data_IF_082139469480
#
_entry.id   IF_082139469480
#
_cell.length_a   1.000
_cell.length_b   1.000
_cell.length_c   1.000
_cell.angle_alpha   90.00
_cell.angle_beta   90.00
_cell.angle_gamma   90.00
#
_symmetry.space_group_name_H-M   'P 1'
#
loop_
_entity.id
_entity.type
_entity.pdbx_description
1 polymer ?
#
# COMPACT_ATOMS: atom_id res chain seq x y z
N UNK A 1 23.68 -6.07 11.50
CA UNK A 1 23.03 -6.54 10.21
C UNK A 1 21.23 -6.85 11.21
N UNK A 2 21.19 -7.57 11.97
CA UNK A 2 20.05 -8.95 12.31
C UNK A 2 18.82 -7.94 12.94
N UNK A 3 19.49 -6.92 13.40
CA UNK A 3 18.56 -5.38 14.21
C UNK A 3 18.22 -4.99 12.97
N UNK A 4 18.87 -4.48 11.89
CA UNK A 4 18.14 -3.64 10.55
C UNK A 4 17.07 -4.96 9.67
N UNK A 5 17.33 -5.82 9.19
CA UNK A 5 16.89 -6.82 8.76
C UNK A 5 15.47 -7.15 9.35
N UNK A 6 15.81 -7.44 10.59
CA UNK A 6 14.80 -8.20 11.67
C UNK A 6 13.63 -6.60 11.19
N UNK A 7 13.56 -5.59 11.58
CA UNK A 7 13.24 -4.30 11.69
C UNK A 7 12.53 -4.29 10.27
N UNK A 8 13.29 -4.47 9.00
CA UNK A 8 12.76 -4.33 7.80
C UNK A 8 11.57 -5.26 7.53
N UNK A 9 11.72 -6.76 7.48
CA UNK A 9 11.24 -7.63 7.92
C UNK A 9 9.60 -7.32 8.62
N UNK A 10 9.63 -7.08 9.56
CA UNK A 10 8.57 -6.74 10.57
C UNK A 10 7.67 -5.72 10.31
N UNK A 11 8.42 -4.59 9.74
CA UNK A 11 7.53 -4.01 8.78
C UNK A 11 6.60 -3.85 7.59
N UNK A 12 7.41 -5.04 6.61
CA UNK A 12 7.08 -5.73 5.85
C UNK A 12 5.60 -6.49 6.08
N UNK A 13 5.71 -7.13 7.25
CA UNK A 13 4.78 -8.27 7.88
C UNK A 13 3.54 -7.62 8.13
N UNK A 14 3.94 -5.74 9.02
CA UNK A 14 2.95 -5.28 9.62
C UNK A 14 2.32 -4.61 8.24
N UNK A 15 3.09 -4.14 6.93
CA UNK A 15 2.41 -3.84 6.36
C UNK A 15 1.51 -4.88 5.32
N UNK A 16 1.72 -6.20 5.23
CA UNK A 16 1.04 -7.30 4.97
C UNK A 16 -0.82 -7.20 5.89
N UNK A 17 -0.34 -7.41 6.81
CA UNK A 17 -2.00 -7.28 8.00
C UNK A 17 -2.22 -5.80 7.07
N UNK A 18 -2.16 -4.86 7.39
CA UNK A 18 -3.24 -3.88 7.06
C UNK A 18 -3.56 -3.83 5.57
N UNK A 19 -2.42 -4.09 4.53
CA UNK A 19 -2.78 -4.20 2.97
C UNK A 19 -3.65 -5.11 3.24
N UNK A 20 -4.27 -6.56 3.49
CA UNK A 20 -4.99 -7.77 3.62
C UNK A 20 -6.29 -7.14 4.15
N UNK A 21 -6.31 -6.15 4.94
CA UNK A 21 -7.64 -5.54 5.32
C UNK A 21 -7.99 -4.24 4.59
N UNK A 22 -7.17 -3.43 3.89
CA UNK A 22 -7.30 -2.86 2.70
C UNK A 22 -8.09 -2.98 1.24
N UNK A 23 -7.62 -4.47 1.49
CA UNK A 23 -7.64 -4.89 -0.07
C UNK A 23 -9.45 -5.79 -0.13
N UNK A 24 -9.49 -6.35 1.29
CA UNK A 24 -10.76 -6.92 1.44
C UNK A 24 -12.05 -5.91 1.49
N UNK A 25 -11.63 -4.77 2.16
CA UNK A 25 -12.60 -3.70 2.21
C UNK A 25 -12.97 -3.16 0.66
N UNK A 26 -11.35 -2.98 -0.29
CA UNK A 26 -11.90 -2.42 -1.28
C UNK A 26 -13.01 -3.46 -2.57
N UNK A 27 -12.51 -4.39 -2.14
CA UNK A 27 -13.00 -5.66 -3.01
C UNK A 27 -15.05 -5.49 -2.39
N UNK A 28 -15.25 -6.08 -1.24
CA UNK A 28 -16.67 -5.14 -1.03
C UNK A 28 -17.27 -4.01 -1.08
N UNK A 29 -16.33 -2.44 -0.96
CA UNK A 29 -17.16 -1.41 -1.67
C UNK A 29 -17.00 -1.59 -3.57
N UNK A 30 -16.54 -2.29 -4.32
CA UNK A 30 -16.59 -2.11 -5.85
C UNK A 30 -17.84 -3.18 -6.09
N UNK A 31 -18.03 -4.59 -5.22
CA UNK A 31 -19.10 -5.11 -4.60
C UNK A 31 -20.21 -4.64 -4.47
N UNK A 32 -20.53 -3.56 -3.91
CA UNK A 32 -21.41 -2.85 -2.85
C UNK A 32 -22.20 -2.26 -3.69
N UNK A 33 -21.30 -1.69 -5.18
CA UNK A 33 -21.57 -0.29 -5.94
C UNK A 33 -23.05 -1.39 -6.78
N UNK A 34 -22.99 -2.92 -6.78
CA UNK A 34 -23.85 -3.60 -7.93
C UNK A 34 -24.51 -4.12 -7.31
N UNK A 35 -24.85 -3.92 -6.20
CA UNK A 35 -25.67 -4.74 -5.07
C UNK A 35 -27.46 -4.13 -5.16
N UNK A 36 -28.18 -5.28 -5.03
CA UNK A 36 -29.63 -4.41 -5.71
C UNK A 36 -30.03 -3.28 -4.75
N UNK A 37 -29.62 -3.31 -3.38
CA UNK A 37 -29.98 -2.63 -2.96
C UNK A 37 -29.50 -1.01 -2.65
N UNK A 38 -27.99 -0.94 -3.46
CA UNK A 38 -27.63 0.23 -3.52
C UNK A 38 -28.34 1.19 -4.28
N UNK A 39 -29.36 0.78 -5.38
CA UNK A 39 -29.99 1.51 -6.41
C UNK A 39 -30.70 2.75 -5.24
N UNK A 40 -31.50 1.69 -4.01
CA UNK A 40 -32.44 2.21 -3.41
C UNK A 40 -31.79 3.02 -2.37
N UNK A 41 -30.44 3.55 -2.39
CA UNK A 41 -29.85 4.51 -0.95
C UNK A 41 -30.28 5.69 -1.85
N UNK A 42 -30.03 6.51 -0.68
CA UNK A 42 -30.17 8.03 -1.18
C UNK A 42 -29.01 8.43 -1.72
N UNK A 43 -29.05 9.18 -2.46
CA UNK A 43 -27.95 10.20 -3.47
C UNK A 43 -26.83 10.39 -2.05
N UNK A 44 -26.96 10.78 -0.95
CA UNK A 44 -25.87 11.21 -0.56
C UNK A 44 -24.84 10.04 0.17
N UNK A 45 -25.66 8.91 0.44
CA UNK A 45 -25.42 7.69 0.90
C UNK A 45 -24.49 7.34 -0.48
N UNK A 46 -24.77 7.58 -1.32
CA UNK A 46 -24.12 6.61 -2.56
C UNK A 46 -22.83 7.60 -3.18
N UNK A 47 -23.07 9.29 -2.62
CA UNK A 47 -21.74 9.50 -2.76
C UNK A 47 -21.05 9.27 -1.23
N UNK A 48 -21.23 8.88 -0.03
CA UNK A 48 -20.36 8.78 0.59
C UNK A 48 -19.84 7.36 0.73
N UNK A 49 -20.33 6.61 0.01
CA UNK A 49 -19.58 5.39 -0.25
C UNK A 49 -18.82 5.47 -1.25
N UNK A 50 -18.85 6.56 -2.23
CA UNK A 50 -17.87 6.41 -3.37
C UNK A 50 -16.36 7.61 -2.98
N UNK A 51 -16.85 8.39 -1.46
CA UNK A 51 -15.65 9.34 -0.94
C UNK A 51 -15.03 8.48 -0.80
N UNK A 52 -15.55 6.82 0.14
CA UNK A 52 -15.02 6.00 1.09
C UNK A 52 -14.22 4.93 -0.34
N UNK A 53 -14.94 5.08 -1.23
CA UNK A 53 -13.98 4.14 -2.32
C UNK A 53 -12.63 4.63 -2.63
N UNK A 54 -13.03 6.13 -2.95
CA UNK A 54 -11.65 6.82 -3.40
C UNK A 54 -10.30 6.87 -2.23
N UNK A 55 -11.38 6.70 -0.85
CA UNK A 55 -10.33 7.01 0.55
C UNK A 55 -9.38 5.64 0.48
N UNK A 56 -10.29 4.27 0.08
CA UNK A 56 -9.75 2.97 0.49
C UNK A 56 -8.63 2.78 -0.95
N UNK A 57 -8.52 3.94 -1.99
CA UNK A 57 -7.98 3.21 -3.19
C UNK A 57 -6.59 3.56 -2.83
N UNK A 58 -6.77 5.02 -2.20
CA UNK A 58 -5.71 5.99 -1.83
C UNK A 58 -4.78 5.35 -0.75
N UNK A 59 -5.30 4.42 0.40
CA UNK A 59 -5.01 3.76 1.33
C UNK A 59 -4.19 2.64 0.74
N UNK A 60 -4.63 1.87 -0.44
CA UNK A 60 -3.83 1.07 -1.23
C UNK A 60 -2.90 1.03 -1.94
N UNK A 61 -2.81 2.75 -2.52
CA UNK A 61 -1.55 3.21 -3.21
C UNK A 61 -0.81 3.31 -1.87
N UNK A 62 -0.62 4.05 -1.04
CA UNK A 62 0.25 4.07 -0.14
C UNK A 62 0.98 3.13 0.41
N UNK A 63 -0.04 2.12 1.05
CA UNK A 63 0.14 0.86 1.49
C UNK A 63 1.53 -0.44 0.54
N UNK A 64 1.28 -0.08 -0.79
CA UNK A 64 1.79 -1.18 -1.99
C UNK A 64 3.66 -0.21 -2.09
N UNK A 65 3.40 1.36 -2.54
CA UNK A 65 4.36 1.89 -2.45
C UNK A 65 5.71 1.32 -1.70
N UNK A 66 5.87 1.18 -0.50
CA UNK A 66 7.09 0.78 0.29
C UNK A 66 7.85 -0.27 -0.99
N UNK A 67 7.30 -1.46 -1.64
CA UNK A 67 7.35 -2.54 -2.26
C UNK A 67 8.15 -1.80 -3.79
N UNK A 68 7.52 -0.61 -4.30
CA UNK A 68 8.28 0.19 -5.37
C UNK A 68 9.01 1.18 -5.25
N UNK A 69 9.27 1.27 -3.55
CA UNK A 69 10.33 2.01 -3.39
C UNK A 69 11.70 1.13 -3.26
N UNK A 70 11.64 0.16 -2.56
CA UNK A 70 12.72 -0.93 -2.24
C UNK A 70 13.14 -1.38 -3.53
N UNK A 71 12.24 -1.64 -4.50
CA UNK A 71 12.97 -2.36 -5.52
C UNK A 71 13.71 -0.96 -6.54
N UNK A 72 13.04 0.39 -6.89
CA UNK A 72 13.50 1.10 -7.93
C UNK A 72 14.56 1.60 -7.16
N UNK A 73 14.76 2.07 -5.99
CA UNK A 73 15.60 2.84 -5.21
C UNK A 73 16.55 2.24 -4.64
N UNK A 74 16.07 0.76 -3.96
CA UNK A 74 17.11 0.70 -3.38
C UNK A 74 17.71 -0.93 -3.62
N UNK A 75 16.81 -1.66 -5.02
CA UNK A 75 17.00 -2.87 -5.37
C UNK A 75 17.22 -3.79 -4.69
N UNK A 76 16.41 -3.97 -3.26
CA UNK A 76 16.15 -4.70 -2.66
C UNK A 76 17.22 -4.87 -1.61
N UNK A 77 18.45 -3.54 -1.61
CA UNK A 77 18.86 -3.67 -0.50
C UNK A 77 18.14 -2.95 1.02
N UNK A 78 18.57 -3.50 2.07
CA UNK A 78 17.99 -2.46 3.33
C UNK A 78 18.74 -1.72 3.96
N UNK A 79 17.96 -0.60 4.07
CA UNK A 79 18.52 0.47 4.62
C UNK A 79 17.31 1.49 5.66
N UNK A 80 18.23 2.09 6.26
CA UNK A 80 17.44 2.94 7.16
C UNK A 80 16.29 4.26 6.57
N UNK A 81 16.61 4.46 5.65
CA UNK A 81 15.91 5.21 4.22
C UNK A 81 14.63 4.09 4.25
N UNK A 82 14.58 2.94 3.87
CA UNK A 82 13.68 2.28 3.27
C UNK A 82 12.30 2.34 5.06
N UNK A 83 13.26 2.04 5.76
CA UNK A 83 12.59 1.46 7.24
C UNK A 83 11.55 2.51 7.30
N UNK A 84 12.40 4.06 7.74
CA UNK A 84 11.45 5.04 7.74
C UNK A 84 10.42 5.86 6.93
N UNK A 85 10.71 5.38 5.75
CA UNK A 85 9.84 5.43 4.23
C UNK A 85 8.26 4.82 4.77
N UNK A 86 8.77 3.46 4.86
CA UNK A 86 7.52 2.46 5.01
C UNK A 86 6.92 2.87 6.43
N UNK A 87 7.72 3.51 7.88
CA UNK A 87 7.00 3.45 8.85
C UNK A 87 6.42 4.50 8.70
N UNK A 88 6.62 5.44 7.88
CA UNK A 88 6.15 6.90 7.70
C UNK A 88 4.87 7.16 6.83
N UNK A 89 4.65 5.99 5.59
CA UNK A 89 3.79 5.98 4.50
C UNK A 89 2.44 5.20 5.19
N UNK A 90 2.79 3.79 6.22
CA UNK A 90 1.95 3.74 7.36
C UNK A 90 1.23 4.22 8.00
N UNK A 91 1.68 5.21 9.15
CA UNK A 91 1.32 5.95 10.00
C UNK A 91 0.07 7.48 8.77
N UNK A 92 0.08 7.37 7.77
CA UNK A 92 -0.28 8.39 6.69
C UNK A 92 -1.31 7.46 6.16
N UNK A 93 -1.24 6.50 5.78
CA UNK A 93 -2.26 5.40 5.29
C UNK A 93 -3.20 5.03 6.28
N UNK A 94 -2.88 5.25 7.53
CA UNK A 94 -4.23 4.91 8.68
C UNK A 94 -5.12 5.97 8.83
N UNK A 95 -4.81 6.96 8.18
CA UNK A 95 -5.78 8.46 8.50
C UNK A 95 -7.26 8.08 7.96
N UNK A 96 -6.78 7.73 6.46
CA UNK A 96 -7.77 7.78 5.19
C UNK A 96 -8.58 6.23 5.90
N UNK A 97 -7.92 5.81 5.79
CA UNK A 97 -8.38 4.17 6.55
C UNK A 97 -9.55 4.35 7.59
N UNK A 98 -9.34 4.91 8.61
CA UNK A 98 -10.52 5.26 9.71
C UNK A 98 -11.75 6.22 9.29
N UNK A 99 -11.25 6.71 8.33
CA UNK A 99 -12.32 7.96 7.50
C UNK A 99 -13.36 7.04 6.59
N UNK A 100 -12.65 5.86 5.75
CA UNK A 100 -13.05 4.88 5.02
C UNK A 100 -14.15 4.24 5.79
N UNK A 101 -13.50 3.36 7.14
CA UNK A 101 -14.31 2.84 7.98
C UNK A 101 -15.30 3.38 7.93
N UNK A 102 -15.26 4.28 8.77
CA UNK A 102 -16.33 5.40 9.72
C UNK A 102 -17.60 5.96 8.56
N UNK A 103 -16.99 6.09 7.73
CA UNK A 103 -18.46 6.19 6.21
C UNK A 103 -18.69 4.98 5.96
N UNK A 104 -18.47 3.68 6.08
CA UNK A 104 -19.06 2.49 5.90
C UNK A 104 -19.92 2.56 6.92
N UNK A 105 -19.55 2.67 8.19
CA UNK A 105 -20.18 2.30 9.48
C UNK A 105 -21.41 3.02 9.64
N UNK A 106 -21.39 4.60 9.36
CA UNK A 106 -22.18 5.20 8.98
C UNK A 106 -23.98 5.37 8.20
N UNK A 107 -23.21 4.57 7.15
CA UNK A 107 -24.08 4.16 6.26
C UNK A 107 -25.09 2.99 6.22
N UNK A 108 -23.86 2.28 7.29
CA UNK A 108 -24.91 1.26 7.26
C UNK A 108 -25.51 1.19 8.16
N UNK A 109 -25.68 1.89 9.32
CA UNK A 109 -26.54 2.40 10.39
C UNK A 109 -27.10 2.92 9.99
N UNK A 110 -27.27 3.98 9.02
CA UNK A 110 -28.37 4.76 8.61
C UNK A 110 -29.43 4.07 8.09
N UNK A 111 -29.65 2.50 7.38
CA UNK A 111 -30.21 1.87 7.08
C UNK A 111 -31.09 1.65 7.99
N UNK A 112 -30.47 1.62 9.72
CA UNK A 112 -31.54 1.11 10.69
C UNK A 112 -31.87 1.85 11.30
N UNK A 113 -30.90 2.79 11.75
CA UNK A 113 -31.38 3.65 12.69
C UNK A 113 -31.83 5.53 11.97
N UNK A 114 -32.45 6.40 12.66
CA UNK A 114 -32.42 7.73 12.84
C UNK A 114 -31.33 8.12 12.52
N UNK A 115 -31.16 9.31 11.98
CA UNK A 115 -30.31 10.35 11.87
C UNK A 115 -29.27 10.75 13.01
N UNK A 116 -29.57 10.97 14.19
CA UNK A 116 -28.57 11.29 14.77
C UNK A 116 -28.43 9.77 15.49
N UNK A 117 -28.68 8.81 15.75
CA UNK A 117 -28.11 7.78 16.39
C UNK A 117 -26.96 6.84 14.75
N UNK A 118 -27.42 7.28 13.77
CA UNK A 118 -26.41 6.51 12.58
C UNK A 118 -25.12 7.44 12.57
N UNK A 119 -25.49 9.07 12.96
CA UNK A 119 -23.98 9.83 12.79
C UNK A 119 -23.10 9.43 14.31
N UNK A 120 -23.88 9.43 15.78
CA UNK A 120 -23.62 9.39 16.57
C UNK A 120 -22.30 7.68 16.14
N UNK A 121 -22.78 6.65 15.97
CA UNK A 121 -21.89 5.50 15.66
C UNK A 121 -21.15 5.99 14.45
N UNK A 122 -21.45 6.37 13.62
CA UNK A 122 -20.35 6.80 12.92
C UNK A 122 -18.89 7.95 13.10
N UNK A 123 -19.40 8.48 14.21
CA UNK A 123 -18.09 9.37 15.18
C UNK A 123 -17.76 8.35 16.00
N UNK A 124 -18.54 7.87 16.98
CA UNK A 124 -17.69 6.54 17.43
C UNK A 124 -16.84 5.55 16.66
N UNK A 125 -17.23 5.21 15.35
CA UNK A 125 -16.59 4.46 14.73
C UNK A 125 -15.31 4.88 14.11
N UNK A 126 -15.20 6.40 14.43
CA UNK A 126 -14.40 7.27 13.27
C UNK A 126 -13.12 7.71 14.65
N UNK A 127 -13.70 7.64 15.97
CA UNK A 127 -13.15 7.81 16.99
C UNK A 127 -12.42 7.03 17.84
N UNK A 128 -12.60 5.39 17.20
CA UNK A 128 -12.22 4.03 18.05
C UNK A 128 -10.67 4.02 17.52
N UNK A 129 -10.87 3.78 15.67
CA UNK A 129 -9.48 4.09 15.82
C UNK A 129 -8.68 4.76 15.78
N UNK A 130 -8.96 5.95 15.62
CA UNK A 130 -8.47 7.30 15.98
C UNK A 130 -7.90 7.21 17.09
N UNK A 131 -8.36 6.80 18.22
CA UNK A 131 -7.94 6.61 19.60
C UNK A 131 -6.85 5.50 19.84
N UNK A 132 -7.39 4.45 19.19
CA UNK A 132 -6.41 3.20 19.60
C UNK A 132 -5.00 2.90 18.46
N UNK A 133 -5.00 3.90 17.47
CA UNK A 133 -3.82 4.22 16.57
C UNK A 133 -3.17 5.16 17.33
N UNK A 134 -3.55 6.09 16.80
CA UNK A 134 -2.55 7.52 17.44
C UNK A 134 -2.82 7.79 18.63
N UNK A 135 -3.95 7.72 19.88
CA UNK A 135 -4.34 8.27 21.08
C UNK A 135 -3.24 7.29 21.82
N UNK A 136 -2.83 6.23 21.47
CA UNK A 136 -2.45 5.23 22.72
C UNK A 136 -1.07 5.85 22.67
N UNK A 137 -0.38 5.94 21.14
CA UNK A 137 0.87 5.96 20.52
C UNK A 137 1.32 7.17 21.48
N UNK A 138 0.72 8.47 21.21
CA UNK A 138 0.65 9.62 22.08
C UNK A 138 1.01 9.63 23.19
N UNK A 139 -0.02 8.77 24.02
CA UNK A 139 0.35 8.50 25.18
C UNK A 139 1.73 7.74 25.93
N UNK A 140 1.94 6.83 25.35
CA UNK A 140 3.03 5.86 26.20
C UNK A 140 4.20 6.74 25.47
N UNK A 141 4.27 7.08 24.24
CA UNK A 141 5.46 8.43 23.58
C UNK A 141 6.03 9.05 24.83
N UNK A 142 5.00 9.25 25.64
CA UNK A 142 5.43 10.70 26.92
C UNK A 142 5.94 9.54 27.90
N UNK A 143 6.18 8.38 27.97
CA UNK A 143 6.86 7.70 28.96
C UNK A 143 8.22 7.23 28.73
N UNK A 144 8.50 7.09 26.94
CA UNK A 144 9.37 6.26 26.77
C UNK A 144 11.10 7.34 26.61
N UNK A 145 10.52 8.82 27.29
CA UNK A 145 12.06 9.47 27.10
C UNK A 145 12.31 9.82 28.71
N UNK A 146 12.37 8.67 29.74
CA UNK A 146 12.97 9.39 30.72
C UNK A 146 14.13 10.34 30.22
N UNK A 147 14.33 11.44 30.57
CA UNK A 147 14.69 12.39 30.98
C UNK A 147 16.06 11.74 30.92
N UNK A 148 17.17 11.70 30.20
CA UNK A 148 18.64 11.16 30.20
C UNK A 148 19.22 12.63 31.34
N UNK A 149 18.52 12.74 32.17
CA UNK A 149 19.58 13.69 33.44
C UNK A 149 20.08 12.44 34.39
N UNK A 150 21.09 12.49 34.22
CA UNK A 150 22.57 11.61 34.72
C UNK A 150 23.24 10.53 34.29
N UNK A 151 24.19 10.64 33.35
CA UNK A 151 25.22 10.09 33.27
C UNK A 151 26.44 10.35 32.83
N UNK A 152 26.82 11.13 33.37
CA UNK A 152 28.65 11.79 33.26
C UNK A 152 29.08 11.41 33.27
N UNK A 153 29.35 10.32 33.47
CA UNK A 153 30.70 9.09 33.30
C UNK A 153 31.41 8.93 31.87
N UNK A 154 32.91 9.43 32.00
CA UNK A 154 33.68 9.34 31.22
C UNK A 154 33.73 8.20 30.25
N UNK A 155 33.70 7.20 30.84
CA UNK A 155 34.12 5.68 30.39
C UNK A 155 33.05 5.24 29.80
N UNK A 156 31.56 5.62 29.81
CA UNK A 156 30.70 5.18 28.74
C UNK A 156 30.66 6.58 27.46
N UNK A 157 31.15 7.25 27.52
CA UNK A 157 31.31 8.03 25.93
C UNK A 157 32.60 8.13 25.32
N UNK A 158 33.44 7.18 26.54
CA UNK A 158 34.48 6.26 25.22
C UNK A 158 33.98 5.38 24.44
N UNK A 159 33.21 4.27 25.60
CA UNK A 159 32.30 3.07 25.18
C UNK A 159 31.94 3.34 23.80
N UNK A 160 30.93 4.53 24.22
CA UNK A 160 29.97 4.90 22.81
C UNK A 160 30.83 5.54 21.62
N UNK A 161 31.70 6.00 21.90
CA UNK A 161 32.64 6.62 20.87
C UNK A 161 33.32 5.52 20.30
N UNK A 162 33.54 4.87 20.72
CA UNK A 162 34.34 3.60 19.84
C UNK A 162 33.29 2.50 19.73
N UNK A 163 32.36 2.54 20.15
CA UNK A 163 30.86 1.84 19.42
C UNK A 163 30.67 2.48 17.84
N UNK A 164 30.10 3.91 18.36
CA UNK A 164 30.32 4.71 17.00
C UNK A 164 31.53 4.68 16.01
N UNK A 165 32.27 4.67 16.10
CA UNK A 165 33.80 4.55 15.44
C UNK A 165 33.63 3.16 14.74
N UNK A 166 33.27 2.06 15.75
CA UNK A 166 33.49 0.96 15.15
C UNK A 166 31.87 0.55 14.41
N UNK A 167 30.82 1.56 14.69
CA UNK A 167 29.43 0.82 13.58
C UNK A 167 30.07 1.81 12.34
N UNK A 168 30.58 3.26 12.38
CA UNK A 168 30.71 4.30 11.77
C UNK A 168 31.57 3.75 10.77
N UNK A 169 32.49 2.90 10.88
CA UNK A 169 33.30 2.23 10.18
C UNK A 169 33.03 0.74 9.26
N UNK A 170 31.75 0.57 9.37
CA UNK A 170 31.23 -0.65 8.61
C UNK A 170 30.88 0.24 7.35
N UNK A 171 31.87 -0.45 5.95
CA UNK A 171 31.20 0.03 4.93
C UNK A 171 30.05 -0.69 4.21
N UNK A 172 28.90 0.26 3.98
CA UNK A 172 27.78 0.06 3.42
C UNK A 172 27.60 -1.21 2.33
N UNK A 173 27.55 -2.39 3.51
CA UNK A 173 27.66 -4.15 3.31
C UNK A 173 26.11 -4.28 2.56
N UNK A 174 25.96 -4.49 1.07
CA UNK A 174 24.50 -5.11 0.83
C UNK A 174 24.04 -6.24 1.63
N UNK A 175 22.80 -6.07 1.34
CA UNK A 175 22.14 -6.94 1.77
C UNK A 175 22.48 -7.96 0.98
N UNK A 176 22.81 -9.55 2.38
CA UNK A 176 22.94 -10.90 1.35
C UNK A 176 21.71 -11.10 0.39
N UNK A 177 22.18 -11.67 -0.54
CA UNK A 177 21.10 -12.15 -2.00
C UNK A 177 19.70 -12.36 -1.41
N UNK A 178 19.78 -14.18 -0.90
CA UNK A 178 18.98 -14.73 -0.22
C UNK A 178 17.76 -14.00 0.76
N UNK A 179 18.57 -12.55 1.31
CA UNK A 179 17.66 -11.73 1.87
C UNK A 179 16.85 -11.41 1.30
N UNK A 180 17.26 -10.41 0.32
CA UNK A 180 16.49 -9.62 -0.91
C UNK A 180 15.77 -10.40 -1.66
N UNK A 181 15.69 -12.25 -1.91
CA UNK A 181 14.86 -12.48 -2.28
C UNK A 181 13.93 -13.11 -1.14
N UNK A 182 14.07 -13.29 -0.09
CA UNK A 182 12.98 -13.28 0.73
C UNK A 182 12.00 -12.24 1.36
N UNK A 183 13.02 -10.97 0.92
CA UNK A 183 11.97 -9.65 1.05
C UNK A 183 11.02 -9.42 -0.39
N UNK A 184 11.52 -9.67 -1.56
CA UNK A 184 10.80 -10.03 -2.61
C UNK A 184 9.49 -10.71 -2.37
N UNK A 185 9.43 -12.44 -2.24
CA UNK A 185 8.53 -12.80 -2.15
C UNK A 185 7.74 -12.56 -1.08
N UNK A 186 8.47 -11.59 0.07
CA UNK A 186 7.24 -11.34 1.12
C UNK A 186 6.73 -10.19 0.48
N UNK A 187 7.29 -9.08 0.07
CA UNK A 187 6.47 -8.30 -0.92
C UNK A 187 5.49 -8.24 -1.33
N UNK A 188 5.79 -9.52 -2.71
CA UNK A 188 4.56 -10.13 -3.53
C UNK A 188 3.95 -11.08 -2.76
N UNK A 189 3.73 -11.57 -1.49
CA UNK A 189 2.60 -11.88 -1.00
C UNK A 189 2.18 -11.11 -0.20
N UNK A 190 2.61 -9.90 0.27
CA UNK A 190 1.78 -8.60 0.68
C UNK A 190 0.56 -8.61 -0.20
N UNK A 191 0.91 -8.39 -1.68
CA UNK A 191 -0.15 -7.93 -2.61
C UNK A 191 -0.74 -9.02 -2.77
N UNK A 192 -0.68 -9.94 -3.10
CA UNK A 192 -1.66 -11.24 -3.70
C UNK A 192 -2.56 -11.62 -3.19
N UNK A 193 -2.69 -11.58 -1.65
CA UNK A 193 -4.52 -12.05 -1.52
C UNK A 193 -4.93 -11.13 -1.35
N UNK A 194 -4.78 -9.88 -2.05
CA UNK A 194 -6.15 -9.08 -2.04
C UNK A 194 -5.97 -8.66 -4.16
N UNK A 195 -5.25 -8.93 -4.02
CA UNK A 195 -5.28 -9.23 -5.74
C UNK A 195 -6.60 -10.06 -6.36
N UNK A 196 -6.13 -11.21 -5.68
CA UNK A 196 -7.36 -12.60 -5.91
C UNK A 196 -8.40 -12.09 -4.98
N UNK A 197 -8.70 -11.45 -3.82
CA UNK A 197 -10.11 -10.90 -3.29
C UNK A 197 -10.63 -9.72 -4.44
N UNK A 198 -9.78 -8.97 -4.92
CA UNK A 198 -10.41 -8.21 -6.19
C UNK A 198 -10.80 -8.97 -7.44
N UNK A 199 -9.88 -9.75 -7.86
CA UNK A 199 -10.40 -10.70 -9.07
C UNK A 199 -11.79 -11.47 -8.28
N UNK A 200 -12.08 -12.06 -7.45
CA UNK A 200 -12.91 -12.79 -7.02
C UNK A 200 -14.33 -11.90 -6.69
N UNK A 201 -14.21 -10.60 -6.16
CA UNK A 201 -15.29 -9.72 -6.03
C UNK A 201 -15.39 -9.36 -7.27
N UNK A 202 -14.84 -9.22 -8.53
CA UNK A 202 -15.45 -8.82 -9.51
C UNK A 202 -15.70 -9.84 -10.39
N UNK A 203 -15.12 -10.95 -9.98
CA UNK A 203 -16.41 -12.24 -10.68
C UNK A 203 -17.64 -11.91 -10.56
N UNK A 204 -17.95 -11.67 -9.22
CA UNK A 204 -18.83 -11.65 -8.35
C UNK A 204 -20.05 -10.21 -9.28
N UNK A 205 -19.92 -9.46 -9.85
CA UNK A 205 -20.40 -8.62 -10.24
C UNK A 205 -21.08 -8.80 -11.48
N UNK A 206 -20.42 -9.83 -12.27
CA UNK A 206 -20.64 -10.30 -13.75
C UNK A 206 -22.43 -10.99 -13.80
N UNK A 207 -22.27 -11.56 -12.33
CA UNK A 207 -24.18 -12.17 -11.75
C UNK A 207 -24.93 -11.43 -11.05
N UNK A 208 -24.76 -10.13 -10.56
CA UNK A 208 -25.61 -9.35 -10.31
C UNK A 208 -26.88 -8.48 -11.11
N UNK A 209 -27.70 -8.07 -11.02
CA UNK A 209 -28.71 -7.34 -12.19
C UNK A 209 -28.44 -6.53 -12.08
N UNK A 210 -27.60 -5.06 -11.55
CA UNK A 210 -27.45 -4.00 -11.70
C UNK A 210 -26.11 -4.03 -13.15
N UNK A 211 -25.23 -5.16 -12.89
CA UNK A 211 -24.54 -4.92 -14.08
C UNK A 211 -25.35 -5.67 -15.11
N UNK A 212 -25.95 -6.23 -15.48
CA UNK A 212 -26.59 -7.01 -16.88
C UNK A 212 -27.10 -5.09 -17.64
N UNK A 213 -27.81 -4.39 -16.63
CA UNK A 213 -28.47 -3.15 -17.14
C UNK A 213 -27.30 -2.40 -17.79
N UNK A 214 -26.13 -2.33 -17.42
CA UNK A 214 -24.73 -1.06 -17.51
C UNK A 214 -24.97 -1.22 -18.99
N UNK A 215 -24.42 0.13 -20.15
CA UNK A 215 -24.07 -0.07 -20.93
C UNK A 215 -22.99 -0.75 -21.66
N UNK A 216 -23.04 -1.58 -23.16
CA UNK A 216 -22.27 -2.60 -22.90
C UNK A 216 -20.44 -1.95 -23.31
N UNK A 217 -20.21 -0.63 -23.36
CA UNK A 217 -18.85 0.06 -23.25
C UNK A 217 -18.17 -0.24 -21.69
N UNK A 218 -19.21 -0.09 -20.58
CA UNK A 218 -18.69 -0.23 -19.39
C UNK A 218 -18.33 -1.96 -18.91
N UNK A 219 -19.59 -2.55 -19.82
CA UNK A 219 -19.66 -3.93 -19.55
C UNK A 219 -18.10 -4.62 -20.05
N UNK A 220 -17.66 -4.09 -21.48
CA UNK A 220 -16.16 -4.32 -21.98
C UNK A 220 -15.29 -3.65 -21.41
N UNK A 221 -15.29 -2.79 -20.38
CA UNK A 221 -14.56 -1.74 -19.69
C UNK A 221 -14.35 -2.63 -17.94
N UNK A 222 -15.50 -3.05 -18.07
CA UNK A 222 -15.03 -3.81 -16.52
C UNK A 222 -14.37 -5.29 -16.88
N UNK A 223 -14.43 -5.77 -17.73
CA UNK A 223 -14.05 -7.12 -19.03
C UNK A 223 -12.55 -6.68 -18.58
N UNK A 224 -12.01 -5.67 -19.32
CA UNK A 224 -10.78 -5.38 -19.54
C UNK A 224 -10.08 -4.80 -18.25
N UNK A 225 -10.59 -4.26 -17.14
CA UNK A 225 -9.80 -4.40 -16.09
C UNK A 225 -9.91 -5.48 -15.44
N UNK A 226 -10.97 -6.29 -15.63
CA UNK A 226 -10.81 -7.69 -15.09
C UNK A 226 -9.49 -8.59 -15.57
N UNK A 227 -9.46 -8.08 -16.33
CA UNK A 227 -8.26 -9.09 -17.43
C UNK A 227 -6.98 -8.40 -16.81
N UNK A 228 -6.82 -7.13 -16.38
CA UNK A 228 -5.55 -6.56 -15.79
C UNK A 228 -5.04 -6.99 -14.51
N UNK A 229 -6.31 -7.33 -13.29
CA UNK A 229 -6.31 -7.92 -12.51
C UNK A 229 -5.94 -9.59 -12.52
N UNK A 230 -6.53 -10.19 -13.66
CA UNK A 230 -5.96 -11.69 -13.81
C UNK A 230 -4.82 -11.60 -14.07
N UNK A 231 -4.23 -10.62 -14.90
CA UNK A 231 -2.77 -10.86 -15.71
C UNK A 231 -1.66 -9.71 -14.06
N UNK A 232 -2.16 -9.26 -13.09
CA UNK A 232 -1.26 -8.52 -12.10
C UNK A 232 -1.32 -10.01 -11.06
N UNK A 233 -2.43 -11.34 -11.09
CA UNK A 233 -2.89 -12.12 -10.08
C UNK A 233 -1.47 -13.16 -10.79
N UNK A 234 -1.70 -13.91 -12.21
CA UNK A 234 -1.09 -14.08 -12.17
C UNK A 234 1.03 -14.20 -12.42
N UNK A 235 1.40 -12.74 -12.74
CA UNK A 235 2.54 -11.77 -12.10
C UNK A 235 3.21 -11.97 -10.81
N UNK A 236 2.02 -11.80 -9.46
CA UNK A 236 2.17 -12.03 -8.39
C UNK A 236 2.62 -13.65 -7.86
N UNK A 237 1.88 -14.31 -8.67
CA UNK A 237 2.09 -15.81 -8.52
C UNK A 237 3.43 -16.66 -9.04
N UNK A 238 3.71 -15.34 -10.01
CA UNK A 238 5.13 -16.21 -10.98
C UNK A 238 6.34 -16.36 -10.28
N UNK A 239 6.57 -15.20 -9.26
CA UNK A 239 7.88 -15.49 -8.79
C UNK A 239 8.33 -17.04 -7.59
N UNK A 240 7.15 -17.06 -6.72
CA UNK A 240 6.77 -18.31 -6.41
C UNK A 240 6.72 -19.30 -7.29
N UNK A 241 6.00 -19.76 -7.81
CA UNK A 241 6.39 -20.64 -8.91
C UNK A 241 7.76 -20.96 -9.38
N UNK A 242 8.24 -20.09 -9.96
CA UNK A 242 10.01 -20.29 -10.73
C UNK A 242 10.53 -20.31 -9.89
N UNK A 243 10.69 -19.76 -8.52
CA UNK A 243 11.40 -20.11 -7.14
C UNK A 243 11.31 -21.88 -7.44
N UNK A 244 10.23 -22.25 -6.93
CA UNK A 244 9.95 -23.61 -6.77
C UNK A 244 10.56 -24.31 -7.68
N UNK A 245 10.26 -23.83 -9.16
CA UNK A 245 10.44 -25.29 -10.09
C UNK A 245 11.57 -25.05 -10.90
N UNK A 246 12.19 -24.12 -11.02
CA UNK A 246 13.49 -23.88 -11.72
C UNK A 246 14.77 -23.44 -10.98
N UNK A 247 14.53 -22.61 -10.16
CA UNK A 247 15.40 -22.75 -8.81
C UNK A 247 15.69 -23.23 -8.21
N UNK A 248 14.31 -24.26 -7.65
CA UNK A 248 14.80 -25.42 -6.16
C UNK A 248 14.33 -24.88 -5.38
N UNK A 249 14.71 -23.84 -5.22
CA UNK A 249 14.41 -22.80 -3.74
C UNK A 249 16.08 -22.44 -3.35
N UNK A 250 16.75 -22.70 -4.88
CA UNK A 250 18.26 -21.12 -4.27
C UNK A 250 18.22 -20.43 -4.93
N UNK A 251 18.81 -19.74 -3.87
CA UNK A 251 19.03 -18.11 -4.13
C UNK A 251 20.06 -17.55 -5.20
N UNK A 252 20.12 -17.51 -6.53
CA UNK A 252 20.32 -16.73 -7.86
C UNK A 252 20.19 -15.35 -8.04
N UNK A 253 20.88 -14.51 -8.77
CA UNK A 253 21.03 -13.21 -9.18
C UNK A 253 19.95 -13.15 -10.45
N UNK A 254 19.80 -13.90 -11.26
CA UNK A 254 19.11 -14.18 -12.34
C UNK A 254 17.35 -14.12 -11.65
N UNK A 255 17.09 -14.78 -10.44
CA UNK A 255 15.70 -15.02 -10.20
C UNK A 255 15.43 -13.61 -9.27
N UNK A 256 16.25 -12.96 -8.35
CA UNK A 256 16.11 -12.24 -8.17
C UNK A 256 15.85 -10.65 -9.00
N UNK A 257 16.18 -10.60 -10.09
CA UNK A 257 16.45 -9.71 -11.31
C UNK A 257 14.65 -9.69 -11.56
N UNK A 258 14.66 -10.96 -12.57
CA UNK A 258 13.45 -11.18 -13.21
C UNK A 258 12.00 -10.91 -12.34
N UNK A 259 12.02 -12.11 -10.29
CA UNK A 259 11.16 -11.54 -10.21
C UNK A 259 10.67 -9.89 -9.45
N UNK A 260 11.92 -9.31 -9.78
CA UNK A 260 12.05 -7.99 -9.16
C UNK A 260 10.72 -7.33 -10.24
N UNK A 261 11.33 -7.53 -11.25
CA UNK A 261 10.80 -7.21 -13.00
C UNK A 261 8.93 -7.70 -12.59
N UNK A 262 8.94 -8.75 -12.46
CA UNK A 262 7.73 -9.34 -12.17
C UNK A 262 6.87 -8.95 -11.58
N UNK A 263 7.53 -8.30 -9.89
CA UNK A 263 6.50 -7.72 -9.39
C UNK A 263 6.55 -6.22 -9.86
N UNK A 264 7.23 -5.04 -10.15
CA UNK A 264 6.91 -3.69 -10.75
C UNK A 264 5.99 -3.99 -12.02
N UNK A 265 6.44 -5.11 -13.04
CA UNK A 265 4.93 -5.48 -14.03
C UNK A 265 3.31 -5.70 -13.36
N UNK A 266 3.51 -6.21 -12.35
CA UNK A 266 2.06 -6.64 -11.62
C UNK A 266 1.99 -5.27 -10.89
N UNK A 267 2.05 -4.01 -10.65
CA UNK A 267 1.96 -3.03 -9.89
C UNK A 267 1.57 -2.09 -11.46
N UNK A 268 1.99 -1.88 -12.45
CA UNK A 268 1.72 -1.72 -13.86
C UNK A 268 0.22 -1.86 -13.92
N UNK A 269 -0.06 -3.53 -13.74
CA UNK A 269 -1.25 -4.03 -14.58
C UNK A 269 -2.53 -3.98 -13.33
N UNK A 270 -1.87 -3.62 -11.72
CA UNK A 270 -2.86 -3.85 -11.10
C UNK A 270 -3.79 -2.02 -10.69
N UNK A 271 -2.77 -0.82 -11.03
CA UNK A 271 -3.55 -0.01 -11.40
C UNK A 271 -4.05 0.46 -12.48
N UNK A 272 -4.16 -0.11 -13.31
CA UNK A 272 -5.42 -0.30 -14.67
C UNK A 272 -6.40 -0.85 -14.21
N UNK A 273 -6.18 -2.02 -13.81
CA UNK A 273 -6.92 -2.95 -13.43
C UNK A 273 -8.43 -2.09 -12.26
N UNK A 274 -7.42 -1.33 -11.34
CA UNK A 274 -8.39 -1.05 -10.12
C UNK A 274 -9.17 0.27 -10.51
N UNK A 275 -8.35 0.92 -11.32
CA UNK A 275 -8.75 2.28 -12.15
C UNK A 275 -10.24 2.40 -12.79
N UNK A 276 -9.65 1.07 -14.05
CA UNK A 276 -10.56 1.01 -14.90
C UNK A 276 -12.02 0.21 -14.09
N UNK A 277 -12.02 -0.53 -13.09
CA UNK A 277 -13.69 -1.00 -11.74
C UNK A 277 -13.87 0.74 -11.68
N UNK A 278 -12.78 1.49 -10.98
CA UNK A 278 -13.43 2.94 -10.28
C UNK A 278 -14.04 3.67 -11.34
N UNK A 279 -13.57 3.81 -12.39
CA UNK A 279 -14.65 4.17 -13.89
C UNK A 279 -16.07 3.72 -14.07
N UNK A 280 -15.99 2.70 -14.30
CA UNK A 280 -17.53 2.28 -13.91
C UNK A 280 -18.13 2.12 -12.72
N UNK A 281 -17.66 2.21 -11.57
CA UNK A 281 -18.47 2.24 -10.11
C UNK A 281 -18.49 3.87 -10.46
N UNK A 282 -17.44 5.12 -10.22
CA UNK A 282 -17.94 6.38 -10.78
C UNK A 282 -19.17 6.70 -11.91
N UNK A 283 -19.02 6.08 -12.92
CA UNK A 283 -19.70 6.64 -13.86
C UNK A 283 -21.50 5.43 -13.13
N UNK A 284 -21.20 4.31 -12.87
CA UNK A 284 -22.81 3.95 -11.93
C UNK A 284 -23.02 4.62 -10.94
N UNK A 285 -22.15 5.57 -10.16
CA UNK A 285 -22.79 6.31 -9.26
C UNK A 285 -23.51 7.79 -9.26
N UNK A 286 -22.31 7.98 -10.52
CA UNK A 286 -23.03 9.77 -10.66
C UNK A 286 -23.82 9.93 -12.17
N UNK A 287 -23.95 8.77 -13.25
CA UNK A 287 -24.43 9.14 -14.26
C UNK A 287 -23.28 9.94 -15.32
N UNK A 288 -22.36 10.28 -15.03
CA UNK A 288 -21.61 11.08 -15.47
C UNK A 288 -20.09 10.84 -16.14
N UNK A 289 -20.46 10.47 -17.56
CA UNK A 289 -18.77 9.92 -17.88
C UNK A 289 -17.82 11.35 -18.03
N UNK A 290 -17.91 12.12 -18.15
CA UNK A 290 -16.65 13.15 -17.83
C UNK A 290 -16.55 13.46 -16.37
N UNK A 291 -16.84 13.06 -15.51
CA UNK A 291 -16.47 12.46 -14.18
C UNK A 291 -16.00 11.76 -13.82
N UNK A 292 -16.27 10.48 -14.08
CA UNK A 292 -15.82 9.29 -14.04
C UNK A 292 -14.54 9.20 -15.01
N UNK A 293 -14.60 9.86 -15.67
CA UNK A 293 -12.76 10.30 -17.04
C UNK A 293 -12.24 10.30 -16.28
N UNK A 294 -12.80 12.23 -14.99
CA UNK A 294 -11.49 13.02 -14.64
C UNK A 294 -11.41 11.81 -13.02
N UNK A 295 -12.12 11.41 -12.77
CA UNK A 295 -12.02 10.79 -11.34
C UNK A 295 -10.64 9.52 -11.73
N UNK A 296 -11.13 9.03 -12.40
CA UNK A 296 -10.05 7.73 -13.11
C UNK A 296 -9.07 7.76 -13.27
N UNK A 297 -8.66 8.62 -14.07
CA UNK A 297 -7.33 9.37 -14.78
C UNK A 297 -6.86 10.19 -13.28
N UNK A 298 -7.57 11.00 -12.76
CA UNK A 298 -6.73 11.10 -11.52
C UNK A 298 -6.31 9.90 -10.48
N UNK A 299 -6.59 9.59 -10.67
CA UNK A 299 -6.70 8.01 -9.77
C UNK A 299 -5.40 7.21 -10.19
N UNK A 300 -5.31 6.87 -11.29
CA UNK A 300 -4.26 6.45 -12.35
C UNK A 300 -3.59 7.32 -12.05
N UNK A 301 -2.94 8.67 -12.19
CA UNK A 301 -1.94 9.39 -12.32
C UNK A 301 -1.14 9.47 -10.57
N UNK A 302 -2.43 9.24 -9.58
CA UNK A 302 -1.91 9.39 -8.32
C UNK A 302 -1.04 7.69 -8.36
N UNK A 303 -1.74 6.58 -8.54
CA UNK A 303 -0.93 5.21 -8.51
C UNK A 303 0.40 5.09 -9.07
N UNK A 304 0.68 5.49 -10.51
CA UNK A 304 1.66 5.90 -11.29
C UNK A 304 2.56 6.59 -10.50
N UNK A 305 2.24 7.86 -10.38
CA UNK A 305 3.09 9.17 -9.84
C UNK A 305 3.56 8.61 -8.30
N UNK A 306 2.90 8.17 -7.54
CA UNK A 306 3.32 7.30 -6.21
C UNK A 306 4.35 6.04 -6.56
N UNK A 307 3.91 4.83 -7.36
CA UNK A 307 4.92 3.53 -7.41
C UNK A 307 6.08 4.32 -8.19
N UNK A 308 5.71 5.06 -9.29
CA UNK A 308 6.78 4.82 -9.75
C UNK A 308 7.57 6.32 -10.54
N UNK A 309 6.61 7.39 -10.33
CA UNK A 309 7.41 8.75 -10.62
C UNK A 309 8.13 9.06 -9.15
N UNK A 310 7.38 9.36 -7.95
CA UNK A 310 7.88 9.51 -6.62
C UNK A 310 9.17 8.70 -6.38
N UNK A 311 8.89 7.53 -6.91
CA UNK A 311 10.34 6.27 -6.47
C UNK A 311 11.29 6.34 -7.61
N UNK A 312 11.24 6.74 -8.52
CA UNK A 312 12.18 7.38 -9.74
C UNK A 312 13.15 9.10 -9.39
N UNK A 313 12.29 9.42 -9.15
CA UNK A 313 12.39 11.15 -8.25
C UNK A 313 13.68 10.72 -7.24
N UNK A 314 13.47 9.70 -6.63
CA UNK A 314 14.22 9.73 -5.08
C UNK A 314 15.38 9.53 -5.43
N UNK A 315 15.21 7.91 -6.28
CA UNK A 315 16.49 7.18 -6.80
C UNK A 315 17.30 7.98 -7.93
N UNK A 316 16.97 9.36 -8.51
CA UNK A 316 17.50 10.48 -9.24
C UNK A 316 18.18 11.10 -8.66
N UNK A 317 17.70 11.62 -7.36
CA UNK A 317 18.10 12.85 -6.23
C UNK A 317 19.40 11.87 -5.44
N UNK A 318 19.08 10.56 -5.36
CA UNK A 318 20.54 10.07 -4.59
C UNK A 318 20.99 9.41 -4.96
N UNK A 319 21.56 9.29 -6.66
CA UNK A 319 22.58 9.12 -7.25
C UNK A 319 22.89 10.53 -7.54
N UNK A 320 22.31 12.21 -8.00
CA UNK A 320 22.83 12.87 -7.83
C UNK A 320 23.45 13.57 -6.10
N UNK A 321 23.01 13.51 -5.35
CA UNK A 321 24.00 13.14 -4.22
C UNK A 321 25.13 12.42 -3.54
N UNK A 322 24.81 11.38 -4.61
CA UNK A 322 26.29 9.95 -4.61
C UNK A 322 27.49 10.93 -5.41
N UNK A 323 27.24 11.15 -6.65
CA UNK A 323 28.13 11.64 -7.21
C UNK A 323 28.97 12.98 -6.72
N UNK A 324 28.16 14.45 -6.25
CA UNK A 324 28.25 15.33 -5.41
C UNK A 324 29.47 14.78 -4.17
N UNK A 325 28.78 13.84 -3.98
CA UNK A 325 29.95 13.46 -2.50
C UNK A 325 31.73 12.79 -3.10
N UNK A 326 31.48 12.13 -3.91
CA UNK A 326 32.44 11.63 -4.54
C UNK A 326 33.33 12.65 -5.34
N UNK A 327 33.23 13.85 -5.91
CA UNK A 327 33.81 14.79 -6.42
C UNK A 327 33.97 15.61 -5.26
N UNK A 328 33.01 15.55 -4.04
CA UNK A 328 33.98 16.56 -2.81
C UNK A 328 35.14 15.71 -2.51
N UNK A 329 34.97 14.46 -2.33
CA UNK A 329 36.20 13.91 -1.63
C UNK A 329 37.43 13.26 -2.84
N UNK A 330 37.00 13.42 -4.13
CA UNK A 330 38.33 13.61 -5.27
C UNK A 330 39.01 14.56 -5.34
N UNK A 331 38.61 15.65 -4.73
CA UNK A 331 38.97 17.74 -5.00
C UNK A 331 39.81 17.54 -3.44
N UNK A 332 40.25 16.59 -2.76
CA UNK A 332 40.65 16.65 -1.54
C UNK A 332 42.05 15.92 -1.28
#
# INVERSE_FOLDING_TARGET
>A
MAKLQNKIKNVLDESRILILGAQVLLGFQYRSAFEARFDALPPSSKYLLLTALSLILIVLGLLISPASYHRIVNRGDDTEAFHRFTTAIIEIALLPFAFSLAINFYVATREVFPFPLAAAAGLIALGTPLYFWYGLELIHRSERFPRTDREGSPAHLEDALEKVKKEGDQPNRRTPLAEKIDHLLTETRVALPGAQALLGFQFVIFLTSPFERLPSSLKYLHLASLSFITITTILLMTPAAYHRIVEKGESTEQFHRFASRILLASLTTLALGITGDFFVVVHHVTDSTPLAGALSLLMLFFFYGLWFGLTIYLKNRREEHRKGREILVASK
#
